data_IF_530761029126
#
_entry.id   IF_530761029126
#
_cell.length_a   1.000
_cell.length_b   1.000
_cell.length_c   1.000
_cell.angle_alpha   90.00
_cell.angle_beta   90.00
_cell.angle_gamma   90.00
#
_symmetry.space_group_name_H-M   'P 1'
#
loop_
_entity.id
_entity.type
_entity.pdbx_description
1 polymer ?
#
# COMPACT_ATOMS: atom_id res chain seq x y z
N UNK A 1 -21.42 -6.53 3.29
CA UNK A 1 -20.59 -5.38 3.58
C UNK A 1 -18.98 -6.04 3.46
N UNK A 2 -19.06 -7.40 3.51
CA UNK A 2 -17.71 -7.81 2.57
C UNK A 2 -16.76 -7.34 1.24
N UNK A 3 -17.74 -6.49 0.87
CA UNK A 3 -17.69 -6.24 -1.02
C UNK A 3 -17.01 -4.49 -0.18
N UNK A 4 -16.89 -4.16 0.48
CA UNK A 4 -16.43 -2.73 0.99
C UNK A 4 -14.92 -3.53 0.90
N UNK A 5 -14.54 -4.34 1.80
CA UNK A 5 -12.90 -4.75 1.95
C UNK A 5 -12.26 -5.41 0.46
N UNK A 6 -12.99 -6.02 -0.47
CA UNK A 6 -13.09 -6.15 -1.51
C UNK A 6 -12.67 -4.90 -2.75
N UNK A 7 -13.35 -4.00 -2.78
CA UNK A 7 -13.54 -2.50 -3.17
C UNK A 7 -12.04 -1.73 -2.49
N UNK A 8 -12.09 -1.94 -1.31
CA UNK A 8 -10.64 -1.24 -1.15
C UNK A 8 -9.29 -1.62 -1.82
N UNK A 9 -9.09 -2.95 -1.94
CA UNK A 9 -8.26 -4.31 -1.81
C UNK A 9 -8.02 -4.05 -3.03
N UNK A 10 -9.13 -3.94 -4.44
CA UNK A 10 -9.18 -3.57 -5.75
C UNK A 10 -8.74 -1.70 -5.74
N UNK A 11 -8.92 -0.78 -5.51
CA UNK A 11 -8.16 0.25 -4.93
C UNK A 11 -7.09 0.23 -5.00
N UNK A 12 -6.78 -0.25 -4.38
CA UNK A 12 -5.26 -0.22 -3.46
C UNK A 12 -4.47 -1.41 -4.95
N UNK A 13 -5.30 -2.36 -5.35
CA UNK A 13 -4.26 -3.12 -6.13
C UNK A 13 -4.11 -1.80 -7.15
N UNK A 14 -5.42 -1.10 -7.92
CA UNK A 14 -4.80 -0.63 -8.70
C UNK A 14 -3.72 0.71 -9.04
N UNK A 15 -3.77 1.11 -7.67
CA UNK A 15 -2.63 2.12 -6.62
C UNK A 15 -1.23 1.02 -6.92
N UNK A 16 -1.17 -0.32 -6.34
CA UNK A 16 0.25 -0.74 -7.61
C UNK A 16 0.39 -0.88 -8.68
N UNK A 17 -0.40 -1.36 -9.51
CA UNK A 17 -0.18 -1.00 -10.93
C UNK A 17 0.09 0.17 -11.49
N UNK A 18 -0.84 1.25 -11.20
CA UNK A 18 0.13 2.80 -11.52
C UNK A 18 1.33 2.69 -11.01
N UNK A 19 2.16 2.67 -9.96
CA UNK A 19 3.28 2.67 -9.20
C UNK A 19 4.46 1.87 -10.14
N UNK A 20 3.72 0.87 -10.15
CA UNK A 20 4.81 -0.35 -10.70
C UNK A 20 4.65 0.31 -12.88
N UNK A 21 3.77 0.49 -13.40
CA UNK A 21 3.50 0.82 -15.02
C UNK A 21 4.26 2.56 -15.06
N UNK A 22 3.63 3.37 -14.03
CA UNK A 22 3.96 4.75 -14.39
C UNK A 22 4.71 4.83 -13.20
N UNK A 23 6.01 4.23 -13.13
CA UNK A 23 6.90 4.24 -12.37
C UNK A 23 8.14 5.79 -12.49
N UNK A 24 7.88 6.29 -13.58
CA UNK A 24 8.59 7.19 -13.84
C UNK A 24 7.98 8.79 -13.11
N UNK A 25 7.10 8.75 -12.78
CA UNK A 25 5.88 9.69 -12.59
C UNK A 25 5.90 10.47 -10.92
N UNK A 26 5.93 11.07 -10.52
CA UNK A 26 6.00 11.86 -8.87
C UNK A 26 4.61 11.87 -8.49
N UNK A 27 4.40 10.70 -7.68
CA UNK A 27 3.03 10.22 -7.52
C UNK A 27 2.62 9.31 -6.22
N UNK A 28 4.07 10.28 -5.20
CA UNK A 28 3.78 9.87 -4.07
C UNK A 28 3.80 11.20 -3.88
N UNK A 29 3.33 12.18 -2.94
CA UNK A 29 3.46 13.28 -2.25
C UNK A 29 4.17 13.37 -0.57
N UNK A 30 3.96 12.33 -0.09
CA UNK A 30 4.79 12.07 0.98
C UNK A 30 6.69 11.81 0.96
N UNK A 31 6.89 11.79 -0.34
CA UNK A 31 8.34 11.49 -0.38
C UNK A 31 9.04 12.32 -1.47
N UNK A 32 10.34 12.59 -0.77
CA UNK A 32 11.36 13.80 -1.45
C UNK A 32 11.66 12.71 -2.84
N UNK A 33 11.69 13.04 -4.23
CA UNK A 33 12.41 12.62 -5.33
C UNK A 33 13.74 13.12 -5.65
N UNK A 34 14.38 14.06 -4.83
CA UNK A 34 15.36 15.14 -5.51
C UNK A 34 16.56 13.99 -5.48
N UNK A 35 16.30 13.18 -4.76
CA UNK A 35 18.02 12.01 -4.48
C UNK A 35 17.85 11.11 -4.56
N UNK A 36 16.95 10.26 -5.29
CA UNK A 36 16.91 8.82 -5.85
C UNK A 36 16.23 8.89 -7.43
N UNK A 37 16.76 8.17 -8.04
CA UNK A 37 15.51 7.65 -9.26
C UNK A 37 14.16 7.73 -8.88
N UNK A 38 13.02 8.07 -9.50
CA UNK A 38 11.74 8.03 -9.27
C UNK A 38 11.11 6.54 -9.56
N UNK A 39 11.61 6.09 -10.65
CA UNK A 39 11.31 4.43 -10.83
C UNK A 39 11.40 3.90 -9.72
N UNK A 40 12.73 3.97 -8.64
CA UNK A 40 13.22 3.18 -7.74
C UNK A 40 12.05 3.40 -6.08
N UNK A 41 12.12 4.59 -6.21
CA UNK A 41 11.01 4.88 -5.12
C UNK A 41 9.53 4.01 -5.11
N UNK A 42 9.01 4.00 -6.65
CA UNK A 42 7.81 3.93 -7.01
C UNK A 42 7.74 2.60 -7.18
N UNK A 43 8.91 2.06 -7.70
CA UNK A 43 9.18 -0.20 -7.29
C UNK A 43 9.08 0.01 -6.09
N UNK A 44 9.45 0.41 -4.88
CA UNK A 44 10.10 0.27 -4.06
C UNK A 44 8.66 0.62 -3.02
N UNK A 45 7.73 1.30 -3.12
CA UNK A 45 6.32 1.58 -2.37
C UNK A 45 5.52 0.70 -2.85
N UNK A 46 5.29 0.43 -4.79
CA UNK A 46 4.44 -0.89 -5.62
C UNK A 46 4.42 -2.32 -4.19
N UNK A 47 5.68 -2.71 -4.18
CA UNK A 47 5.83 -3.85 -3.12
C UNK A 47 5.41 -3.87 -1.95
N UNK A 48 5.04 -2.65 -1.37
CA UNK A 48 4.91 -2.54 -0.55
C UNK A 48 3.18 -1.86 0.18
N UNK A 49 2.87 -1.79 -0.78
CA UNK A 49 1.09 -1.52 -1.16
C UNK A 49 0.76 -2.81 -1.22
N UNK A 50 1.29 -4.31 -1.64
CA UNK A 50 0.89 -5.35 -1.99
C UNK A 50 0.45 -5.55 -0.38
N UNK A 51 0.89 -4.84 0.65
CA UNK A 51 1.04 -5.60 2.19
C UNK A 51 -1.08 -5.29 2.15
N UNK A 52 -1.26 -4.03 1.87
CA UNK A 52 -2.56 -3.64 2.39
C UNK A 52 -3.89 -4.14 1.69
N UNK A 53 -3.29 -4.74 0.41
CA UNK A 53 -4.24 -4.98 -0.78
C UNK A 53 -4.28 -6.85 -0.22
N UNK A 54 -3.66 -7.44 0.44
CA UNK A 54 -3.42 -8.81 0.49
C UNK A 54 -4.31 -8.86 2.01
N UNK A 55 -4.36 -8.00 3.21
CA UNK A 55 -4.91 -7.79 4.36
C UNK A 55 -6.34 -7.28 3.80
N UNK A 56 -6.88 -6.92 3.20
CA UNK A 56 -8.23 -6.17 2.46
C UNK A 56 -8.87 -8.07 1.84
N UNK A 57 -8.49 -8.00 1.26
CA UNK A 57 -8.87 -9.61 0.40
C UNK A 57 -8.69 -10.37 1.76
N UNK A 58 -7.65 -10.71 2.92
CA UNK A 58 -8.34 -11.83 3.91
C UNK A 58 -9.21 -11.20 4.84
N UNK A 59 -9.24 -10.08 5.29
CA UNK A 59 -10.70 -9.71 5.52
C UNK A 59 -12.13 -9.53 4.62
N UNK A 60 -12.07 -9.34 3.87
CA UNK A 60 -13.25 -9.91 2.40
C UNK A 60 -13.58 -11.27 2.72
N UNK A 61 -12.06 -12.25 2.88
CA UNK A 61 -12.69 -13.82 3.14
C UNK A 61 -12.99 -13.92 4.64
N UNK A 62 -12.49 -13.14 5.46
CA UNK A 62 -12.74 -13.52 6.83
C UNK A 62 -14.16 -12.85 7.27
N UNK A 63 -14.51 -11.89 6.73
CA UNK A 63 -16.16 -11.48 6.85
C UNK A 63 -17.25 -11.95 5.65
N UNK A 64 -17.18 -12.72 4.83
CA UNK A 64 -18.07 -13.50 4.25
C UNK A 64 -17.90 -14.74 4.98
N UNK A 65 -17.04 -15.23 5.90
CA UNK A 65 -17.48 -16.32 6.25
C UNK A 65 -17.96 -15.67 7.88
N UNK A 66 -17.50 -15.04 8.71
CA UNK A 66 -17.74 -14.78 9.97
C UNK A 66 -18.67 -13.04 9.93
N UNK A 67 -19.57 -12.67 9.42
CA UNK A 67 -20.48 -11.28 9.01
C UNK A 67 -19.66 -10.66 10.40
N UNK A 68 -20.23 -11.00 11.79
CA UNK A 68 -20.12 -10.68 13.13
C UNK A 68 -18.21 -9.86 12.96
N UNK A 69 -17.32 -10.16 12.63
CA UNK A 69 -16.29 -9.68 12.69
C UNK A 69 -15.69 -8.37 11.61
N UNK A 70 -17.09 -8.17 11.31
CA UNK A 70 -17.10 -6.73 10.15
C UNK A 70 -16.31 -5.84 10.57
N UNK A 71 -16.82 -5.25 11.66
CA UNK A 71 -16.73 -3.87 12.41
C UNK A 71 -15.25 -3.83 13.17
N UNK A 72 -14.46 -5.45 13.79
CA UNK A 72 -13.17 -5.17 13.95
C UNK A 72 -12.08 -5.17 13.00
N UNK A 73 -12.66 -5.78 11.89
CA UNK A 73 -11.90 -5.81 10.37
C UNK A 73 -11.85 -4.76 9.81
N UNK A 74 -12.18 -3.72 9.98
CA UNK A 74 -12.31 -2.30 9.86
C UNK A 74 -11.06 -1.41 10.39
N UNK A 75 -10.89 -1.65 11.27
CA UNK A 75 -9.98 -1.07 12.17
C UNK A 75 -8.93 -1.63 11.46
N UNK A 76 -8.30 -2.79 11.00
CA UNK A 76 -6.90 -3.29 10.24
C UNK A 76 -7.17 -2.75 8.44
N UNK A 77 -8.01 -2.10 7.91
CA UNK A 77 -7.97 -1.52 6.97
C UNK A 77 -6.40 -0.23 7.22
N UNK A 78 -7.25 0.94 8.22
CA UNK A 78 -6.87 1.75 8.40
C UNK A 78 -5.57 1.55 9.03
N UNK A 79 -4.90 0.71 9.73
CA UNK A 79 -3.56 0.08 10.07
C UNK A 79 -2.67 -0.44 9.63
N UNK A 80 -3.26 -1.17 8.36
CA UNK A 80 -2.23 -1.70 7.57
C UNK A 80 -1.69 -0.65 6.65
N UNK A 81 -2.54 0.11 6.05
CA UNK A 81 -2.39 1.40 5.34
C UNK A 81 -1.12 2.43 5.50
N UNK A 82 -1.08 2.45 7.17
CA UNK A 82 -0.68 3.41 8.16
C UNK A 82 0.70 2.70 8.19
N UNK A 83 0.95 1.51 8.39
CA UNK A 83 2.27 0.08 8.58
C UNK A 83 2.69 0.69 7.23
N UNK A 84 2.19 0.51 6.23
CA UNK A 84 2.71 0.39 4.82
C UNK A 84 3.23 2.26 4.54
N UNK A 85 2.79 3.19 4.52
CA UNK A 85 3.39 4.25 4.63
C UNK A 85 4.76 4.51 5.52
N UNK A 86 4.59 4.26 7.06
CA UNK A 86 5.68 4.24 7.52
C UNK A 86 6.73 3.74 6.93
N UNK A 87 6.35 2.22 6.42
CA UNK A 87 7.39 1.61 6.03
C UNK A 87 8.01 1.79 4.71
N UNK A 88 7.06 2.14 4.19
CA UNK A 88 7.24 3.25 2.72
C UNK A 88 8.84 4.22 2.82
N UNK A 89 8.14 5.08 3.44
CA UNK A 89 9.19 6.37 4.28
C UNK A 89 10.24 6.28 5.07
N UNK A 90 10.44 5.04 5.44
CA UNK A 90 12.02 4.46 5.98
C UNK A 90 12.55 3.85 5.33
N UNK A 91 12.27 2.83 4.21
CA UNK A 91 12.47 2.53 2.94
C UNK A 91 13.24 3.52 2.42
N UNK A 92 12.31 4.48 2.12
CA UNK A 92 12.95 5.48 0.80
C UNK A 92 14.30 6.49 1.20
N UNK A 93 14.00 7.33 3.18
CA UNK A 93 15.45 7.59 3.62
C UNK A 93 16.64 6.59 3.82
N UNK A 94 16.23 5.03 3.41
CA UNK A 94 17.36 4.72 3.68
C UNK A 94 18.10 4.38 1.85
N UNK A 95 17.54 4.44 1.55
CA UNK A 95 17.33 4.45 -0.23
C UNK A 95 18.34 6.05 -0.64
N UNK A 96 17.77 6.50 0.25
CA UNK A 96 18.73 8.12 -0.15
C UNK A 96 20.14 8.42 0.91
N UNK A 97 20.06 7.07 2.13
CA UNK A 97 21.28 7.22 2.70
C UNK A 97 22.43 6.79 1.89
N UNK A 98 22.07 5.84 0.48
CA UNK A 98 22.95 4.95 0.02
C UNK A 98 23.08 5.12 -1.07
N UNK A 99 23.99 5.78 -1.76
CA UNK A 99 24.03 6.95 -3.02
C UNK A 99 24.61 5.37 -3.50
N UNK A 100 23.98 4.65 -4.82
CA UNK A 100 24.50 3.86 -5.52
C UNK A 100 25.24 4.87 -7.06
#
# INVERSE_FOLDING_TARGET
MSEVFLVIALILFGLVILLYSAADRRLLNFVDYDTVPVARINRHAAARLLLPVCVNAGCAWAAARHPELTVPLLFLTPLSILGTVIWIGAGVQRLQAMPS
#
